data_IF_180688439149
#
_entry.id   IF_180688439149
#
_cell.length_a   1.000
_cell.length_b   1.000
_cell.length_c   1.000
_cell.angle_alpha   90.00
_cell.angle_beta   90.00
_cell.angle_gamma   90.00
#
_symmetry.space_group_name_H-M   'P 1'
#
loop_
_entity.id
_entity.type
_entity.pdbx_description
1 polymer ?
#
# COMPACT_ATOMS: atom_id res chain seq x y z
N UNK A 1 -5.73 -9.03 -6.94
CA UNK A 1 -7.03 -8.14 -6.81
C UNK A 1 -6.49 -6.45 -7.43
N UNK A 2 -7.94 -5.67 -7.98
CA UNK A 2 -6.90 -4.93 -8.96
C UNK A 2 -6.16 -3.99 -8.40
N UNK A 3 -6.64 -3.86 -7.07
CA UNK A 3 -5.56 -2.40 -5.96
C UNK A 3 -4.41 -3.09 -6.29
N UNK A 4 -3.65 -4.51 -6.17
CA UNK A 4 -2.57 -5.14 -6.03
C UNK A 4 -1.92 -4.78 -7.56
N UNK A 5 -2.53 -5.09 -8.74
CA UNK A 5 -2.13 -4.48 -9.84
C UNK A 5 -1.27 -2.70 -9.75
N UNK A 6 -2.03 -2.15 -8.53
CA UNK A 6 -1.42 -0.82 -8.96
C UNK A 6 -0.92 -0.06 -7.85
N UNK A 7 0.13 -1.07 -7.42
CA UNK A 7 0.73 -1.40 -5.77
C UNK A 7 1.80 0.43 -5.92
N UNK A 8 2.20 1.35 -5.21
CA UNK A 8 2.77 2.07 -5.35
C UNK A 8 3.97 2.03 -4.92
N UNK A 9 4.61 1.25 -5.88
CA UNK A 9 5.71 0.03 -5.63
C UNK A 9 6.88 0.90 -6.93
N UNK A 10 6.64 1.49 -7.58
CA UNK A 10 7.79 1.99 -8.43
C UNK A 10 8.67 2.49 -8.29
N UNK A 11 8.80 3.15 -7.23
CA UNK A 11 10.48 3.60 -6.77
C UNK A 11 11.21 2.03 -6.25
N UNK A 12 10.49 1.05 -5.49
CA UNK A 12 11.35 -0.33 -5.48
C UNK A 12 11.88 -0.54 -6.58
N UNK A 13 10.59 -0.89 -8.02
CA UNK A 13 11.31 -1.42 -9.29
C UNK A 13 12.19 -0.35 -9.81
N UNK A 14 12.46 0.63 -9.36
CA UNK A 14 13.81 1.64 -9.91
C UNK A 14 15.08 1.84 -9.47
N UNK A 15 14.92 1.27 -7.98
CA UNK A 15 16.13 1.37 -7.00
C UNK A 15 17.33 0.48 -7.63
N UNK A 16 17.23 -0.62 -8.41
CA UNK A 16 18.13 -1.45 -9.21
C UNK A 16 18.82 -2.75 -8.18
N UNK A 17 19.62 -3.24 -8.70
CA UNK A 17 19.42 -4.46 -8.08
C UNK A 17 21.28 -3.87 -6.74
N UNK A 18 21.34 -2.68 -6.68
CA UNK A 18 22.45 -1.81 -6.74
C UNK A 18 22.36 -1.07 -5.10
N UNK A 19 21.13 -1.11 -4.44
CA UNK A 19 20.86 -0.77 -3.09
C UNK A 19 21.70 -1.68 -2.49
N UNK A 20 22.73 -1.51 -2.11
CA UNK A 20 24.07 -2.70 -1.01
C UNK A 20 23.61 -2.23 0.20
N UNK A 21 22.85 -1.31 0.52
CA UNK A 21 23.23 -0.67 2.20
C UNK A 21 21.63 -0.90 2.68
N UNK A 22 20.85 -1.90 3.22
CA UNK A 22 20.20 -1.61 4.26
C UNK A 22 19.03 -0.48 4.74
N UNK A 23 19.63 0.70 4.49
CA UNK A 23 18.91 2.35 5.01
C UNK A 23 17.92 2.52 4.03
N UNK A 24 18.86 2.63 2.43
CA UNK A 24 18.47 2.81 1.41
C UNK A 24 16.98 1.83 1.22
N UNK A 25 17.16 0.39 1.06
CA UNK A 25 15.56 -0.12 0.79
C UNK A 25 14.63 0.06 2.06
N UNK A 26 15.45 0.33 3.32
CA UNK A 26 14.17 0.88 3.75
C UNK A 26 13.65 2.06 3.67
N UNK A 27 14.37 3.25 3.45
CA UNK A 27 13.87 4.19 3.24
C UNK A 27 12.85 4.24 1.75
N UNK A 28 13.25 3.52 0.82
CA UNK A 28 12.40 3.19 -0.19
C UNK A 28 11.13 2.33 0.15
N UNK A 29 11.04 1.57 0.92
CA UNK A 29 9.85 0.25 1.26
C UNK A 29 9.52 1.46 1.80
N UNK A 30 9.36 2.21 3.33
CA UNK A 30 8.92 3.57 3.55
C UNK A 30 8.34 4.43 3.07
N UNK A 31 8.27 4.86 1.40
CA UNK A 31 8.19 5.76 0.91
C UNK A 31 6.88 5.11 -0.44
N UNK A 32 7.46 3.53 -0.05
CA UNK A 32 6.08 3.19 -0.84
C UNK A 32 5.16 2.97 -0.57
N UNK A 33 4.88 2.53 1.21
CA UNK A 33 4.47 2.60 2.22
C UNK A 33 3.48 3.81 2.56
N UNK A 34 4.53 4.79 2.14
CA UNK A 34 3.31 6.12 2.69
C UNK A 34 2.29 6.24 1.49
N UNK A 35 3.42 6.50 0.47
CA UNK A 35 2.08 6.57 -1.17
C UNK A 35 0.94 5.62 -1.03
N UNK A 36 1.26 4.26 -0.83
CA UNK A 36 0.15 3.30 -0.93
C UNK A 36 -1.22 3.87 0.37
N UNK A 37 -0.36 3.97 1.49
CA UNK A 37 -1.31 4.77 2.34
C UNK A 37 -2.06 5.72 1.89
N UNK A 38 -1.81 6.91 1.33
CA UNK A 38 -2.01 7.80 1.01
C UNK A 38 -3.27 7.80 -0.26
N UNK A 39 -2.40 6.62 -0.92
CA UNK A 39 -3.75 6.61 -2.26
C UNK A 39 -4.80 5.73 -1.38
N UNK A 40 -5.20 4.96 -0.54
CA UNK A 40 -6.20 4.08 0.29
C UNK A 40 -6.76 4.85 1.05
N UNK A 41 -6.28 5.52 1.64
CA UNK A 41 -7.06 6.66 2.48
C UNK A 41 -8.17 7.68 1.95
N UNK A 42 -7.28 8.33 0.69
CA UNK A 42 -8.03 9.40 -0.12
C UNK A 42 -9.42 8.05 -1.19
N UNK A 43 -9.30 7.03 -1.39
CA UNK A 43 -9.95 6.23 -2.20
C UNK A 43 -11.10 5.54 -1.23
N UNK A 44 -10.64 5.57 0.44
CA UNK A 44 -11.53 4.83 0.88
C UNK A 44 -13.26 4.51 1.19
N UNK A 45 -14.03 5.83 0.80
CA UNK A 45 -14.83 5.99 1.26
C UNK A 45 -16.02 5.46 0.11
N UNK A 46 -15.22 5.30 -0.95
CA UNK A 46 -15.63 3.77 -2.41
C UNK A 46 -15.66 2.80 -1.47
N UNK A 47 -14.88 1.81 -0.69
CA UNK A 47 -14.85 0.59 -0.12
C UNK A 47 -15.65 0.67 1.33
N UNK A 48 -16.14 1.61 1.82
CA UNK A 48 -17.27 1.27 2.84
C UNK A 48 -18.08 1.62 1.92
N UNK A 49 -19.01 2.28 0.32
CA UNK A 49 -20.32 2.36 -0.12
C UNK A 49 -20.36 0.86 -0.94
N UNK A 50 -19.03 -0.03 -1.13
CA UNK A 50 -18.91 -0.79 -2.26
C UNK A 50 -18.82 -2.11 -1.19
N UNK A 51 -18.60 -1.98 0.15
CA UNK A 51 -18.32 -3.22 1.08
C UNK A 51 -19.38 -3.04 2.11
N UNK A 52 -20.46 -2.29 2.02
CA UNK A 52 -21.48 -2.13 3.24
C UNK A 52 -21.52 -3.29 4.10
N UNK A 53 -21.55 -4.38 3.90
CA UNK A 53 -22.13 -5.79 4.99
C UNK A 53 -20.74 -6.11 5.29
N UNK A 54 -19.61 -5.07 5.13
CA UNK A 54 -18.35 -6.18 5.97
C UNK A 54 -18.23 -6.07 7.25
N UNK A 55 -19.46 -5.57 7.95
CA UNK A 55 -19.49 -5.50 9.68
C UNK A 55 -18.01 -4.72 10.10
N UNK A 56 -17.57 -4.20 9.52
CA UNK A 56 -15.82 -3.59 10.30
C UNK A 56 -16.06 -2.41 10.51
N UNK A 57 -16.02 -1.59 10.90
CA UNK A 57 -15.81 -0.56 11.37
C UNK A 57 -14.31 0.37 10.88
N UNK A 58 -13.23 -0.83 10.28
CA UNK A 58 -12.23 -0.99 10.32
C UNK A 58 -11.84 -0.97 8.75
N UNK A 59 -12.78 -0.98 7.45
CA UNK A 59 -12.17 -1.25 6.33
C UNK A 59 -11.39 -0.17 6.52
N UNK A 60 -11.00 0.79 6.31
CA UNK A 60 -9.80 1.35 6.27
C UNK A 60 -8.59 0.80 6.47
N UNK A 61 -8.45 0.26 7.78
CA UNK A 61 -7.59 -0.78 7.94
C UNK A 61 -7.42 -1.87 7.37
N UNK A 62 -8.57 -2.64 7.12
CA UNK A 62 -8.40 -3.79 6.68
C UNK A 62 -7.84 -3.37 4.74
N UNK A 63 -7.95 -2.65 4.56
CA UNK A 63 -7.18 -2.13 2.79
C UNK A 63 -6.20 -1.95 3.56
N UNK A 64 -5.61 -0.90 4.73
CA UNK A 64 -3.98 -1.16 4.66
C UNK A 64 -3.06 -2.19 5.29
N UNK A 65 -3.81 -3.29 5.65
CA UNK A 65 -2.90 -4.19 6.17
C UNK A 65 -2.79 -5.32 4.79
N UNK A 66 -3.85 -5.28 4.03
CA UNK A 66 -3.81 -6.34 2.82
C UNK A 66 -2.42 -5.06 2.02
N UNK A 67 -2.45 -3.77 1.99
CA UNK A 67 -1.25 -3.08 1.11
C UNK A 67 -0.10 -3.72 1.67
N UNK A 68 0.24 -3.80 2.95
CA UNK A 68 1.20 -3.97 3.82
C UNK A 68 1.37 -4.95 3.56
N UNK A 69 0.90 -6.52 3.29
CA UNK A 69 0.89 -8.01 2.78
C UNK A 69 1.53 -7.54 1.52
N UNK A 70 1.68 -6.64 0.35
CA UNK A 70 1.48 -6.75 -1.19
C UNK A 70 2.71 -6.09 -1.15
N UNK A 71 3.32 -4.96 -0.16
CA UNK A 71 4.42 -4.36 -0.22
C UNK A 71 5.82 -5.08 0.47
N UNK A 72 5.13 -5.86 1.40
CA UNK A 72 6.34 -7.18 2.19
C UNK A 72 6.59 -8.42 2.20
#
# INVERSE_FOLDING_TARGET
PYRRLHVCDYNLEKMGRTSTTKHDLLAEVCMAAKYEGDSIKTHYPKYEIQYPSSGSSFTLCTMLARSFADIG
#
